data_IF_517759344542
#
_entry.id   IF_517759344542
#
_cell.length_a   1.000
_cell.length_b   1.000
_cell.length_c   1.000
_cell.angle_alpha   90.00
_cell.angle_beta   90.00
_cell.angle_gamma   90.00
#
_symmetry.space_group_name_H-M   'P 1'
#
loop_
_entity.id
_entity.type
_entity.pdbx_description
1 polymer ?
#
# COMPACT_ATOMS: atom_id res chain seq x y z
N UNK A 1 -48.34 -7.74 23.02
CA UNK A 1 -47.64 -7.72 22.10
C UNK A 1 -46.93 -6.97 20.98
N UNK A 2 -45.47 -6.72 20.84
CA UNK A 2 -44.43 -7.03 20.67
C UNK A 2 -44.18 -7.43 19.31
N UNK A 3 -44.07 -6.96 18.84
CA UNK A 3 -42.92 -7.35 17.50
C UNK A 3 -42.02 -6.39 16.86
N UNK A 4 -41.31 -5.15 17.34
CA UNK A 4 -39.29 -5.50 16.92
C UNK A 4 -39.23 -5.64 15.55
N UNK A 5 -38.14 -4.86 15.01
CA UNK A 5 -37.38 -4.39 14.55
C UNK A 5 -36.80 -5.46 13.00
N UNK A 6 -36.76 -4.37 11.99
CA UNK A 6 -35.28 -4.06 11.21
C UNK A 6 -34.56 -5.69 10.43
N UNK A 7 -34.35 -5.40 9.28
CA UNK A 7 -33.39 -4.55 9.18
C UNK A 7 -33.20 -4.37 6.93
N UNK A 8 -32.87 -2.94 6.59
CA UNK A 8 -32.16 -3.23 5.42
C UNK A 8 -32.57 -1.15 4.89
N UNK A 9 -30.91 -0.53 5.71
CA UNK A 9 -29.90 0.77 5.02
C UNK A 9 -28.71 0.62 4.98
N UNK A 10 -28.52 1.13 4.11
CA UNK A 10 -27.24 0.99 3.22
C UNK A 10 -25.99 1.12 4.09
N UNK A 11 -25.02 -0.34 3.70
CA UNK A 11 -23.31 -0.03 3.78
C UNK A 11 -23.02 1.38 2.96
N UNK A 12 -23.29 2.57 3.63
CA UNK A 12 -22.41 2.97 2.95
C UNK A 12 -20.76 3.35 3.11
N UNK A 13 -19.98 3.58 1.69
CA UNK A 13 -18.71 3.35 1.12
C UNK A 13 -17.72 4.24 2.09
N UNK A 14 -17.13 3.87 3.52
CA UNK A 14 -16.57 4.68 4.36
C UNK A 14 -15.36 4.27 3.85
N UNK A 15 -14.56 4.40 2.74
CA UNK A 15 -13.26 4.15 2.39
C UNK A 15 -12.50 5.49 1.92
N UNK A 16 -13.23 7.05 2.64
CA UNK A 16 -13.26 8.43 2.51
C UNK A 16 -12.31 9.05 3.29
N UNK A 17 -12.15 8.57 4.80
CA UNK A 17 -12.20 8.95 6.15
C UNK A 17 -10.64 8.68 6.17
N UNK A 18 -10.05 7.43 5.86
CA UNK A 18 -8.91 7.20 6.66
C UNK A 18 -7.53 8.29 5.55
N UNK A 19 -8.51 8.80 4.82
CA UNK A 19 -6.78 9.33 4.04
C UNK A 19 -6.61 11.25 4.73
N UNK A 20 -7.86 11.46 5.06
CA UNK A 20 -7.83 12.72 5.58
C UNK A 20 -7.36 13.11 7.39
N UNK A 21 -7.40 12.01 7.80
CA UNK A 21 -6.55 12.44 9.60
C UNK A 21 -4.68 11.65 9.23
N UNK A 22 -4.48 11.23 8.47
CA UNK A 22 -2.54 11.46 8.39
C UNK A 22 -1.93 12.78 8.19
N UNK A 23 -2.60 13.75 7.69
CA UNK A 23 -2.24 14.93 7.10
C UNK A 23 -2.07 15.82 8.48
N UNK A 24 -2.09 15.65 9.70
CA UNK A 24 -2.78 16.28 10.50
C UNK A 24 -2.35 16.12 11.65
N UNK A 25 -1.46 15.17 11.64
CA UNK A 25 -0.63 14.31 12.91
C UNK A 25 1.13 15.54 12.90
N UNK A 26 0.96 16.00 13.98
CA UNK A 26 2.35 17.18 14.78
C UNK A 26 3.55 16.41 14.53
N UNK A 27 3.08 14.70 14.65
CA UNK A 27 4.44 13.91 14.54
C UNK A 27 4.66 13.13 13.24
N UNK A 28 4.40 14.07 11.81
CA UNK A 28 4.23 13.60 10.41
C UNK A 28 5.49 14.48 9.87
N UNK A 29 6.79 14.17 10.61
CA UNK A 29 8.12 15.26 9.85
C UNK A 29 8.59 14.34 8.67
N UNK A 30 8.53 15.36 7.11
CA UNK A 30 8.86 14.74 6.28
C UNK A 30 10.12 13.78 5.93
N UNK A 31 10.97 14.18 7.11
CA UNK A 31 12.34 13.68 7.08
C UNK A 31 12.24 12.20 7.55
N UNK A 32 11.85 12.02 8.62
CA UNK A 32 11.02 10.65 9.41
C UNK A 32 10.36 10.19 8.71
N UNK A 33 9.63 10.70 8.00
CA UNK A 33 8.80 9.64 7.12
C UNK A 33 9.45 9.21 5.78
N UNK A 34 9.91 9.55 5.01
CA UNK A 34 11.14 9.73 4.06
C UNK A 34 12.01 8.24 4.67
N UNK A 35 12.87 8.60 5.61
CA UNK A 35 13.58 7.65 6.74
C UNK A 35 12.38 6.38 6.73
N UNK A 36 11.57 5.86 7.11
CA UNK A 36 11.23 5.20 7.39
C UNK A 36 10.51 4.40 6.54
N UNK A 37 10.04 4.92 5.05
CA UNK A 37 9.58 4.11 3.76
C UNK A 37 11.32 3.53 3.56
N UNK A 38 12.05 4.35 3.09
CA UNK A 38 13.39 3.83 3.01
C UNK A 38 13.69 2.71 4.05
N UNK A 39 13.60 2.20 5.25
CA UNK A 39 13.89 0.89 5.85
C UNK A 39 12.74 0.51 5.47
N UNK A 40 11.72 0.61 4.71
CA UNK A 40 10.42 -0.39 4.86
C UNK A 40 10.69 -0.89 3.61
N UNK A 41 11.80 -0.44 2.27
CA UNK A 41 11.40 -0.40 1.12
C UNK A 41 12.79 -1.59 1.34
N UNK A 42 13.90 -1.34 1.91
CA UNK A 42 15.57 -1.88 2.40
C UNK A 42 14.75 -3.15 3.15
N UNK A 43 14.08 -3.55 3.86
CA UNK A 43 13.20 -4.61 4.41
C UNK A 43 12.81 -6.14 3.57
N UNK A 44 12.28 -5.18 2.12
CA UNK A 44 11.66 -5.96 1.04
C UNK A 44 12.71 -6.94 0.60
N UNK A 45 12.32 -8.63 0.37
CA UNK A 45 12.60 -8.96 -0.53
C UNK A 45 13.30 -8.71 -1.71
N UNK A 46 14.25 -9.28 -2.64
CA UNK A 46 14.77 -8.42 -3.78
C UNK A 46 13.57 -8.02 -4.95
N UNK A 47 13.27 -9.10 -5.67
CA UNK A 47 12.08 -9.20 -6.10
C UNK A 47 10.79 -8.33 -6.41
N UNK A 48 10.56 -8.32 -4.79
CA UNK A 48 9.37 -7.40 -4.44
C UNK A 48 9.84 -5.71 -4.31
N UNK A 49 11.34 -5.45 -3.70
CA UNK A 49 11.94 -4.06 -3.91
C UNK A 49 12.13 -3.29 -5.25
N UNK A 50 12.22 -4.71 -6.59
CA UNK A 50 12.63 -4.16 -7.47
C UNK A 50 11.39 -3.72 -8.65
N UNK A 51 10.68 -4.42 -7.99
CA UNK A 51 9.49 -4.13 -8.38
C UNK A 51 8.34 -3.09 -8.35
N UNK A 52 8.78 -2.83 -6.86
CA UNK A 52 7.97 -1.56 -6.03
C UNK A 52 8.59 -0.56 -6.55
N UNK A 53 10.02 -0.99 -7.02
CA UNK A 53 11.17 0.79 -7.19
C UNK A 53 10.38 1.02 -8.43
N UNK A 54 10.13 0.30 -9.55
CA UNK A 54 10.15 0.42 -11.19
C UNK A 54 8.39 0.88 -10.86
N UNK A 55 7.50 0.21 -10.42
CA UNK A 55 6.11 0.91 -10.42
C UNK A 55 6.07 2.24 -10.18
N UNK A 56 6.97 2.10 -8.65
CA UNK A 56 6.46 3.52 -8.15
C UNK A 56 7.08 4.96 -8.19
N UNK A 57 8.66 4.59 -8.04
CA UNK A 57 9.67 5.61 -8.84
C UNK A 57 9.55 6.04 -9.70
N UNK A 58 9.86 4.90 -11.19
CA UNK A 58 10.23 4.71 -12.31
C UNK A 58 8.90 5.07 -13.32
N UNK A 59 7.51 5.13 -12.62
CA UNK A 59 6.45 4.98 -12.48
C UNK A 59 6.02 4.08 -14.09
N UNK A 60 6.93 3.19 -14.24
CA UNK A 60 7.25 1.96 -15.17
C UNK A 60 5.83 1.18 -15.48
N UNK A 61 5.61 0.74 -16.48
CA UNK A 61 4.22 0.38 -16.60
C UNK A 61 4.84 -1.58 -16.49
N UNK A 62 3.54 -2.49 -16.44
CA UNK A 62 3.22 -3.80 -16.21
C UNK A 62 4.61 -4.34 -17.44
N UNK A 63 3.99 -4.19 -18.31
CA UNK A 63 4.03 -4.31 -19.84
C UNK A 63 5.33 -4.38 -19.86
N UNK A 64 5.83 -3.48 -19.44
CA UNK A 64 7.07 -2.61 -19.82
C UNK A 64 8.77 -3.69 -19.04
N UNK A 65 7.93 -3.66 -17.42
CA UNK A 65 8.83 -4.36 -16.66
C UNK A 65 8.93 -5.58 -17.32
N UNK A 66 7.37 -6.21 -17.90
CA UNK A 66 7.32 -7.52 -17.90
C UNK A 66 8.48 -8.31 -19.18
N UNK A 67 8.85 -7.42 -20.01
CA UNK A 67 9.61 -7.56 -21.11
C UNK A 67 10.68 -7.16 -20.70
N UNK A 68 11.46 -6.42 -20.19
CA UNK A 68 12.49 -6.37 -19.35
C UNK A 68 13.21 -7.35 -18.25
N UNK A 69 12.20 -7.84 -17.24
CA UNK A 69 12.45 -8.80 -16.00
C UNK A 69 11.97 -10.16 -16.59
N UNK A 70 11.76 -10.53 -17.82
CA UNK A 70 11.53 -12.00 -18.76
C UNK A 70 10.25 -12.55 -17.66
N UNK A 71 8.96 -12.09 -17.00
CA UNK A 71 8.35 -12.56 -16.13
C UNK A 71 6.66 -12.17 -16.36
N UNK A 72 5.79 -12.86 -16.31
CA UNK A 72 4.31 -12.43 -16.46
C UNK A 72 3.83 -11.33 -15.56
N UNK A 73 3.01 -10.47 -15.72
CA UNK A 73 2.12 -9.13 -15.47
C UNK A 73 1.44 -9.94 -14.57
N UNK A 74 1.23 -11.02 -14.41
CA UNK A 74 0.83 -11.49 -12.83
C UNK A 74 1.81 -11.57 -12.00
N UNK A 75 3.23 -12.21 -12.55
CA UNK A 75 3.61 -12.55 -11.17
C UNK A 75 4.07 -10.72 -10.72
N UNK A 76 4.35 -10.10 -11.70
CA UNK A 76 4.71 -8.79 -11.40
C UNK A 76 3.54 -7.93 -10.91
N UNK A 77 2.33 -7.57 -10.84
CA UNK A 77 1.01 -7.44 -9.96
C UNK A 77 1.13 -7.83 -8.24
N UNK A 78 1.40 -9.03 -8.08
CA UNK A 78 1.28 -10.34 -7.19
C UNK A 78 2.80 -9.77 -6.10
N UNK A 79 3.86 -9.74 -7.13
CA UNK A 79 5.03 -8.69 -6.23
C UNK A 79 5.24 -7.67 -5.92
N UNK A 80 4.56 -6.44 -6.63
CA UNK A 80 3.99 -5.46 -6.02
C UNK A 80 2.77 -5.50 -4.97
N UNK A 81 2.16 -6.38 -4.98
CA UNK A 81 1.27 -6.25 -3.83
C UNK A 81 1.56 -6.92 -2.59
N UNK A 82 2.91 -7.82 -2.73
CA UNK A 82 3.16 -8.21 -1.55
C UNK A 82 3.94 -6.92 -1.23
N UNK A 83 4.96 -6.25 -1.34
CA UNK A 83 6.19 -5.15 -1.24
C UNK A 83 5.03 -4.05 -0.71
N UNK A 84 3.81 -3.63 -1.16
CA UNK A 84 3.22 -2.79 -0.92
C UNK A 84 2.19 -2.89 0.58
N UNK A 85 1.80 -4.30 0.83
CA UNK A 85 1.38 -4.87 1.78
C UNK A 85 2.26 -4.69 2.91
N UNK A 86 3.52 -5.38 2.54
CA UNK A 86 5.02 -5.33 3.82
C UNK A 86 5.08 -4.04 4.47
N UNK A 87 5.36 -2.65 3.13
CA UNK A 87 6.01 -1.45 3.31
C UNK A 87 4.44 -0.74 4.32
N UNK A 88 3.36 -0.92 4.41
CA UNK A 88 2.06 -0.74 5.28
C UNK A 88 2.22 -1.44 6.55
N UNK A 89 2.56 -3.00 6.58
CA UNK A 89 2.38 -3.54 7.59
C UNK A 89 3.76 -2.63 8.91
N UNK A 90 4.92 -2.15 7.81
CA UNK A 90 6.43 -1.69 8.41
C UNK A 90 5.98 -0.74 9.54
N UNK A 91 4.96 0.26 8.44
CA UNK A 91 4.55 1.90 9.06
C UNK A 91 3.45 1.72 10.30
N UNK A 92 2.81 0.21 10.31
CA UNK A 92 1.85 -0.12 11.60
C UNK A 92 2.49 -0.10 12.71
N UNK A 93 3.98 -1.29 12.68
CA UNK A 93 4.45 -1.72 13.83
C UNK A 93 5.50 -0.42 14.21
N UNK A 94 5.54 0.76 14.13
CA UNK A 94 6.62 1.80 14.05
C UNK A 94 6.36 3.35 14.10
N UNK A 95 4.40 3.19 14.36
CA UNK A 95 3.61 3.95 14.80
C UNK A 95 3.35 3.96 16.31
#
# INVERSE_FOLDING_TARGET
MLQRQHPTESLSDDTGEVARTLESDPYFDGDETELLLQQAIASLPEKQRIVFNLKYFDEMKYEEMSQLLDTSVGALKASYHFAVKKIEAYFHEHD
#
